data_IF_229653690628
#
_entry.id   IF_229653690628
#
_cell.length_a   1.000
_cell.length_b   1.000
_cell.length_c   1.000
_cell.angle_alpha   90.00
_cell.angle_beta   90.00
_cell.angle_gamma   90.00
#
_symmetry.space_group_name_H-M   'P 1'
#
loop_
_entity.id
_entity.type
_entity.pdbx_description
1 polymer ?
#
# COMPACT_ATOMS: atom_id res chain seq x y z
N UNK A 1 53.55 -28.94 23.51
CA UNK A 1 52.03 -28.46 23.75
C UNK A 1 51.43 -27.20 22.66
N UNK A 2 51.75 -26.82 22.34
CA UNK A 2 50.88 -25.37 21.08
C UNK A 2 50.71 -25.94 19.90
N UNK A 3 51.25 -26.65 19.63
CA UNK A 3 51.09 -27.50 18.28
C UNK A 3 49.01 -28.47 18.06
N UNK A 4 49.34 -28.88 18.91
CA UNK A 4 47.73 -30.09 18.88
C UNK A 4 46.98 -28.91 18.88
N UNK A 5 46.82 -28.13 19.53
CA UNK A 5 45.84 -26.85 20.04
C UNK A 5 45.39 -26.41 18.39
N UNK A 6 46.42 -26.14 17.40
CA UNK A 6 46.26 -25.45 16.24
C UNK A 6 45.64 -26.70 15.20
N UNK A 7 45.86 -28.09 15.63
CA UNK A 7 45.44 -29.17 14.64
C UNK A 7 43.90 -29.45 15.17
N UNK A 8 43.61 -29.23 16.24
CA UNK A 8 41.97 -29.57 16.92
C UNK A 8 41.25 -28.14 16.30
N UNK A 9 41.70 -27.21 16.45
CA UNK A 9 41.06 -26.18 15.84
C UNK A 9 40.58 -26.26 13.99
N UNK A 10 41.25 -26.59 13.64
CA UNK A 10 41.55 -26.98 12.19
C UNK A 10 40.39 -28.14 11.51
N UNK A 11 40.46 -28.64 12.37
CA UNK A 11 39.82 -30.17 12.51
C UNK A 11 37.90 -29.30 13.01
N UNK A 12 37.69 -29.12 13.65
CA UNK A 12 36.58 -27.95 14.27
C UNK A 12 35.97 -27.69 12.99
N UNK A 13 36.79 -26.86 12.30
CA UNK A 13 36.78 -25.53 11.46
C UNK A 13 36.22 -26.15 10.03
N UNK A 14 36.41 -27.12 9.84
CA UNK A 14 36.40 -28.20 8.66
C UNK A 14 34.83 -28.97 8.76
N UNK A 15 34.91 -29.15 9.76
CA UNK A 15 33.68 -29.75 10.15
C UNK A 15 32.47 -28.98 10.00
N UNK A 16 32.61 -27.87 10.74
CA UNK A 16 31.78 -26.78 10.53
C UNK A 16 31.78 -26.45 9.07
N UNK A 17 32.42 -26.10 8.17
CA UNK A 17 32.27 -25.89 6.62
C UNK A 17 31.32 -26.70 6.00
N UNK A 18 31.78 -28.23 6.17
CA UNK A 18 30.77 -29.49 5.77
C UNK A 18 29.35 -29.34 6.64
N UNK A 19 29.15 -29.04 7.60
CA UNK A 19 27.70 -28.93 7.97
C UNK A 19 27.13 -27.73 7.54
N UNK A 20 27.72 -26.76 7.08
CA UNK A 20 27.24 -25.62 6.34
C UNK A 20 27.20 -26.07 5.01
N UNK A 21 27.78 -26.34 4.60
CA UNK A 21 27.48 -26.58 3.13
C UNK A 21 26.32 -28.01 2.63
N UNK A 22 26.15 -28.33 3.72
CA UNK A 22 24.98 -29.88 3.81
C UNK A 22 23.85 -28.95 4.06
N UNK A 23 23.96 -28.46 4.72
CA UNK A 23 22.84 -27.20 5.38
C UNK A 23 22.11 -26.50 4.13
N UNK A 24 22.81 -26.19 3.42
CA UNK A 24 22.68 -25.35 1.95
C UNK A 24 22.13 -25.97 1.13
N UNK A 25 22.55 -27.34 0.52
CA UNK A 25 22.26 -28.30 -0.03
C UNK A 25 20.91 -28.48 0.17
N UNK A 26 20.78 -29.14 1.54
CA UNK A 26 19.19 -29.36 1.91
C UNK A 26 18.23 -28.18 1.63
N UNK A 27 18.52 -27.33 1.82
CA UNK A 27 17.38 -25.63 2.19
C UNK A 27 17.37 -25.49 0.02
N UNK A 28 18.54 -25.57 -0.61
CA UNK A 28 18.11 -25.89 -2.55
C UNK A 28 17.46 -26.81 -2.64
N UNK A 29 17.63 -27.99 -2.20
CA UNK A 29 16.75 -29.24 -2.64
C UNK A 29 15.22 -28.63 -2.48
N UNK A 30 14.74 -28.56 -0.67
CA UNK A 30 13.44 -27.93 -0.21
C UNK A 30 12.74 -27.29 -1.19
N UNK A 31 13.79 -25.71 -1.57
CA UNK A 31 13.69 -24.89 -2.53
C UNK A 31 12.71 -25.30 -3.66
N UNK A 32 13.71 -26.07 -4.27
CA UNK A 32 13.39 -26.94 -5.53
C UNK A 32 12.37 -27.50 -5.34
N UNK A 33 11.97 -28.74 -4.87
CA UNK A 33 11.03 -29.12 -4.12
C UNK A 33 9.45 -28.68 -4.59
N UNK A 34 9.38 -27.65 -3.27
CA UNK A 34 8.48 -26.46 -3.34
C UNK A 34 7.97 -25.63 -4.79
N UNK A 35 8.88 -25.41 -5.50
CA UNK A 35 8.51 -24.84 -6.60
C UNK A 35 8.25 -25.36 -7.81
N UNK A 36 8.61 -27.09 -7.89
CA UNK A 36 8.01 -28.07 -8.63
C UNK A 36 6.65 -28.27 -8.65
N UNK A 37 6.43 -28.23 -6.84
CA UNK A 37 4.78 -28.78 -6.71
C UNK A 37 3.83 -27.42 -6.65
N UNK A 38 4.16 -26.48 -6.76
CA UNK A 38 4.03 -25.02 -6.92
C UNK A 38 3.69 -24.95 -8.47
N UNK A 39 4.55 -25.26 -9.41
CA UNK A 39 4.33 -25.00 -10.89
C UNK A 39 3.53 -26.23 -11.27
N UNK A 40 3.86 -27.41 -10.69
CA UNK A 40 2.24 -28.53 -11.16
C UNK A 40 1.13 -28.21 -10.98
N UNK A 41 1.05 -27.64 -9.82
CA UNK A 41 -0.58 -26.96 -8.98
C UNK A 41 -0.65 -25.94 -10.28
N UNK A 42 0.08 -24.71 -10.40
CA UNK A 42 -0.42 -23.87 -11.60
C UNK A 42 -0.66 -23.89 -12.59
N UNK A 43 -0.13 -25.13 -13.80
CA UNK A 43 -0.35 -26.11 -14.53
C UNK A 43 -1.93 -26.57 -14.81
N UNK A 44 -1.65 -27.12 -13.41
CA UNK A 44 -3.43 -28.00 -13.17
C UNK A 44 -4.01 -27.03 -12.68
N UNK A 45 -4.28 -25.83 -12.37
CA UNK A 45 -5.22 -24.98 -12.65
C UNK A 45 -5.63 -23.90 -13.18
N UNK A 46 -4.69 -23.78 -14.28
CA UNK A 46 -4.70 -23.80 -15.59
C UNK A 46 -4.99 -24.01 -16.79
N UNK A 47 -6.77 -24.39 -17.46
CA UNK A 47 -6.77 -24.86 -18.21
C UNK A 47 -5.97 -24.11 -19.63
N UNK A 48 -5.24 -25.19 -20.68
CA UNK A 48 -5.02 -24.42 -21.78
C UNK A 48 -5.97 -23.27 -22.83
N UNK A 49 -5.90 -22.10 -22.58
CA UNK A 49 -6.73 -21.71 -22.87
C UNK A 49 -6.14 -21.39 -24.86
N UNK A 50 -7.11 -21.71 -25.63
CA UNK A 50 -6.47 -21.44 -27.37
C UNK A 50 -6.25 -20.13 -27.37
N UNK A 51 -4.99 -20.09 -28.31
CA UNK A 51 -4.93 -18.28 -28.71
C UNK A 51 -5.51 -17.74 -29.21
N UNK A 52 -6.21 -18.64 -29.95
CA UNK A 52 -7.79 -17.67 -30.91
C UNK A 52 -9.38 -17.93 -29.46
N UNK A 53 -9.13 -18.01 -28.48
CA UNK A 53 -10.58 -18.13 -28.10
C UNK A 53 -10.87 -16.66 -27.67
N UNK A 54 -12.09 -16.56 -27.31
CA UNK A 54 -12.92 -15.55 -26.81
C UNK A 54 -12.85 -15.54 -25.99
N UNK A 55 -12.69 -13.65 -25.33
CA UNK A 55 -12.44 -13.29 -24.33
C UNK A 55 -12.66 -13.81 -23.10
N UNK A 56 -12.44 -14.09 -22.23
CA UNK A 56 -12.19 -14.82 -20.49
C UNK A 56 -13.41 -14.37 -19.92
N UNK A 57 -14.64 -15.11 -20.08
CA UNK A 57 -16.05 -14.72 -19.34
C UNK A 57 -15.65 -13.81 -18.43
N UNK A 58 -16.37 -12.40 -18.53
CA UNK A 58 -16.30 -11.52 -17.59
C UNK A 58 -16.78 -11.93 -16.46
N UNK A 59 -16.32 -11.63 -15.26
CA UNK A 59 -16.34 -11.81 -13.75
C UNK A 59 -17.83 -11.34 -13.61
N UNK A 60 -18.58 -12.37 -12.73
CA UNK A 60 -19.95 -12.24 -12.45
C UNK A 60 -20.03 -10.93 -11.82
N UNK A 61 -20.99 -10.46 -12.49
CA UNK A 61 -21.28 -8.86 -11.57
C UNK A 61 -21.62 -8.93 -9.78
N UNK A 62 -20.43 -7.91 -9.17
CA UNK A 62 -20.87 -8.23 -8.06
C UNK A 62 -21.22 -6.71 -7.38
N UNK A 63 -21.22 -6.78 -5.67
CA UNK A 63 -21.90 -5.69 -5.08
C UNK A 63 -23.42 -4.99 -5.74
N UNK A 64 -23.44 -3.53 -5.45
CA UNK A 64 -24.86 -2.94 -6.03
C UNK A 64 -25.49 -3.16 -7.58
N UNK A 65 -24.66 -3.24 -8.58
CA UNK A 65 -25.11 -3.74 -8.95
C UNK A 65 -25.53 -5.24 -9.63
N UNK A 66 -24.86 -6.16 -8.43
CA UNK A 66 -25.80 -7.37 -8.54
C UNK A 66 -27.21 -7.45 -7.73
N UNK A 67 -27.16 -6.84 -6.88
CA UNK A 67 -28.22 -6.70 -5.54
C UNK A 67 -29.53 -5.69 -6.33
N UNK A 68 -29.56 -4.98 -6.59
CA UNK A 68 -30.47 -3.63 -7.18
C UNK A 68 -30.30 -3.57 -8.69
N UNK A 69 -29.48 -3.97 -9.58
CA UNK A 69 -28.84 -4.09 -10.76
C UNK A 69 -28.07 -2.76 -11.14
N UNK A 70 -28.64 -1.34 -10.39
CA UNK A 70 -27.96 0.08 -10.64
C UNK A 70 -26.08 0.03 -10.62
N UNK A 71 -25.53 0.12 -11.60
CA UNK A 71 -24.39 0.81 -11.74
C UNK A 71 -24.28 1.97 -10.95
N UNK A 72 -22.68 1.99 -10.18
CA UNK A 72 -22.14 3.13 -9.90
C UNK A 72 -22.17 4.56 -10.49
N UNK A 73 -23.11 5.34 -10.39
CA UNK A 73 -22.91 6.93 -11.27
C UNK A 73 -21.52 7.50 -10.56
N UNK A 74 -20.34 7.77 -11.11
CA UNK A 74 -18.90 8.54 -11.37
C UNK A 74 -19.56 9.69 -11.37
N UNK A 75 -19.54 10.38 -10.61
CA UNK A 75 -19.81 12.57 -10.66
C UNK A 75 -18.12 12.86 -10.97
N UNK A 76 -18.19 13.46 -12.01
CA UNK A 76 -17.30 14.24 -12.22
C UNK A 76 -16.94 15.27 -10.77
N UNK A 77 -16.39 15.48 -10.03
CA UNK A 77 -16.28 16.50 -9.00
C UNK A 77 -14.83 17.49 -9.09
N UNK A 78 -14.62 17.22 -10.39
CA UNK A 78 -13.07 18.04 -11.13
C UNK A 78 -13.40 20.05 -10.76
N UNK A 79 -14.49 20.07 -10.74
CA UNK A 79 -15.51 21.20 -11.26
C UNK A 79 -16.11 22.06 -9.93
N UNK A 80 -15.97 21.06 -8.40
CA UNK A 80 -16.58 21.31 -7.21
C UNK A 80 -15.42 22.20 -6.55
N UNK A 81 -16.03 23.35 -6.11
CA UNK A 81 -15.27 24.32 -5.16
C UNK A 81 -15.85 23.78 -3.81
N UNK A 82 -15.16 23.67 -2.98
CA UNK A 82 -15.09 23.45 -1.55
C UNK A 82 -15.62 25.21 -1.15
N UNK A 83 -16.77 25.58 -0.58
CA UNK A 83 -17.54 26.40 0.09
C UNK A 83 -16.52 26.82 1.73
N UNK A 84 -15.87 27.79 1.93
CA UNK A 84 -14.84 28.21 3.05
C UNK A 84 -16.24 28.30 3.84
N UNK A 85 -16.87 27.88 5.31
CA UNK A 85 -17.24 28.63 6.45
C UNK A 85 -16.71 29.78 6.67
N UNK A 86 -16.83 30.84 6.22
CA UNK A 86 -16.90 32.13 6.91
C UNK A 86 -17.04 32.07 8.57
N UNK A 87 -18.35 31.52 8.87
CA UNK A 87 -18.42 31.84 10.42
C UNK A 87 -17.63 31.10 10.99
N UNK A 88 -17.29 29.83 10.79
CA UNK A 88 -16.44 28.98 11.38
C UNK A 88 -14.81 29.68 11.50
N UNK A 89 -14.53 30.40 10.45
CA UNK A 89 -13.31 30.97 10.31
C UNK A 89 -13.40 32.08 11.50
N UNK A 90 -14.24 32.93 11.95
CA UNK A 90 -14.42 33.80 13.00
C UNK A 90 -14.78 33.66 14.16
N UNK A 91 -15.68 32.35 14.57
CA UNK A 91 -15.62 31.99 15.80
C UNK A 91 -13.95 30.91 15.67
N UNK A 92 -13.10 30.79 15.41
CA UNK A 92 -12.19 30.12 15.52
C UNK A 92 -11.00 31.50 15.77
N UNK A 93 -11.04 32.60 15.01
CA UNK A 93 -10.45 33.57 15.48
C UNK A 93 -10.91 34.42 16.58
N UNK A 94 -11.72 34.28 17.15
CA UNK A 94 -12.86 34.86 18.32
C UNK A 94 -11.77 34.01 19.31
N UNK A 95 -11.56 32.52 19.70
CA UNK A 95 -11.06 31.76 20.28
C UNK A 95 -9.29 31.84 20.40
N UNK A 96 -8.88 32.66 19.63
CA UNK A 96 -7.48 32.78 19.74
C UNK A 96 -6.35 31.98 18.61
N UNK A 97 -6.60 31.99 17.70
CA UNK A 97 -6.66 31.14 16.54
C UNK A 97 -5.76 31.91 15.33
N UNK A 98 -4.68 31.83 14.92
CA UNK A 98 -3.57 32.79 14.06
C UNK A 98 -4.36 32.57 12.74
N UNK A 99 -4.19 33.90 12.30
CA UNK A 99 -4.53 34.08 10.48
C UNK A 99 -3.60 33.06 9.90
N UNK A 100 -2.19 32.40 10.38
CA UNK A 100 -1.80 31.56 9.65
C UNK A 100 -2.03 30.14 9.90
N UNK A 101 -2.30 29.89 11.05
CA UNK A 101 -3.00 28.45 11.56
C UNK A 101 -4.83 28.40 10.87
N UNK A 102 -5.32 29.28 10.52
CA UNK A 102 -6.54 29.38 10.05
C UNK A 102 -6.13 29.12 8.33
N UNK A 103 -5.55 29.97 7.88
CA UNK A 103 -4.67 29.63 6.55
C UNK A 103 -4.89 27.82 6.16
N UNK A 104 -3.99 27.40 7.07
CA UNK A 104 -2.84 25.70 7.02
C UNK A 104 -4.37 25.12 7.07
N UNK A 105 -5.39 25.45 7.60
CA UNK A 105 -6.51 24.32 7.93
C UNK A 105 -7.02 24.41 6.93
N UNK A 106 -7.68 25.40 6.35
CA UNK A 106 -8.76 25.83 5.26
C UNK A 106 -8.36 25.86 3.98
N UNK A 107 -7.02 25.71 4.17
CA UNK A 107 -6.23 25.50 2.84
C UNK A 107 -6.44 26.60 2.20
N UNK A 108 -6.43 28.26 2.54
CA UNK A 108 -6.76 29.22 2.15
C UNK A 108 -5.57 30.24 1.95
N UNK A 109 -6.03 31.22 1.58
CA UNK A 109 -4.60 32.09 1.50
C UNK A 109 -4.77 33.55 2.51
N UNK A 110 -3.60 33.79 2.97
CA UNK A 110 -3.82 34.72 4.24
C UNK A 110 -4.64 35.69 4.33
N UNK A 111 -4.64 36.16 2.96
CA UNK A 111 -5.77 37.43 2.68
C UNK A 111 -6.75 37.27 2.23
N UNK A 112 -7.56 36.06 2.24
CA UNK A 112 -8.84 35.18 2.07
C UNK A 112 -9.41 34.56 3.28
N UNK A 113 -8.36 34.79 4.13
CA UNK A 113 -8.71 34.49 5.78
C UNK A 113 -8.82 36.48 6.46
N UNK A 114 -7.95 37.33 6.31
CA UNK A 114 -8.32 38.78 6.48
C UNK A 114 -9.47 39.47 5.86
N UNK A 115 -9.54 39.07 4.65
CA UNK A 115 -11.11 39.48 4.18
C UNK A 115 -12.50 39.02 4.97
N UNK A 116 -12.21 37.64 4.92
CA UNK A 116 -13.32 36.99 6.01
C UNK A 116 -13.61 37.45 7.31
N UNK A 117 -12.48 37.90 7.99
CA UNK A 117 -12.63 38.90 9.31
C UNK A 117 -12.80 39.82 9.29
N UNK A 118 -12.32 40.77 8.45
CA UNK A 118 -12.97 41.72 7.93
C UNK A 118 -14.09 42.35 7.90
N UNK A 119 -15.00 41.65 6.83
CA UNK A 119 -16.32 41.52 6.37
C UNK A 119 -17.13 41.72 8.28
N UNK A 120 -16.36 41.17 8.94
CA UNK A 120 -17.36 40.54 9.95
C UNK A 120 -17.34 41.67 11.11
N UNK A 121 -16.13 42.69 10.82
CA UNK A 121 -16.31 44.11 11.94
C UNK A 121 -17.17 45.08 11.14
N UNK A 122 -17.42 44.84 10.07
CA UNK A 122 -18.17 46.02 9.24
C UNK A 122 -19.85 45.90 8.98
N UNK A 123 -19.98 44.82 9.99
CA UNK A 123 -21.69 44.31 10.31
C UNK A 123 -21.92 44.65 11.80
#
# INVERSE_FOLDING_TARGET
MREVRVIEGGERARQRAEERERRASERLAEAEARQREETERMKALRPERPADGEPAPKRRATGALRRTGEARIVRDTRSYSTVVDKERIRLLSARGSSVSSLAAVFGISLQEVEAALSEAETR
#
